data_IF_956163674766
#
_entry.id   IF_956163674766
#
_cell.length_a   1.000
_cell.length_b   1.000
_cell.length_c   1.000
_cell.angle_alpha   90.00
_cell.angle_beta   90.00
_cell.angle_gamma   90.00
#
_symmetry.space_group_name_H-M   'P 1'
#
loop_
_entity.id
_entity.type
_entity.pdbx_description
1 polymer ?
#
# COMPACT_ATOMS: atom_id res chain seq x y z
N UNK A 1 13.31 -8.22 0.47
CA UNK A 1 11.81 -8.43 0.85
C UNK A 1 11.02 -7.93 2.78
N UNK A 2 10.30 -6.83 2.54
CA UNK A 2 10.42 -6.51 4.63
C UNK A 2 9.18 -7.15 4.87
N UNK A 3 9.80 -8.04 5.99
CA UNK A 3 9.19 -8.73 6.73
C UNK A 3 7.56 -8.69 7.27
N UNK A 4 6.54 -8.81 6.60
CA UNK A 4 4.99 -8.64 6.80
C UNK A 4 4.43 -8.35 8.29
N UNK A 5 6.01 -9.06 9.28
CA UNK A 5 5.47 -9.12 10.81
C UNK A 5 5.19 -8.05 11.64
N UNK A 6 5.61 -6.82 11.18
CA UNK A 6 5.25 -5.30 11.36
C UNK A 6 4.43 -4.37 10.82
N UNK A 7 3.37 -4.78 10.17
CA UNK A 7 2.80 -4.03 10.10
C UNK A 7 1.70 -3.93 11.11
N UNK A 8 1.18 -2.90 11.24
CA UNK A 8 0.53 -2.40 12.58
C UNK A 8 -1.25 -2.25 12.49
N UNK A 9 -1.36 -3.03 11.43
CA UNK A 9 -2.63 -3.15 10.84
C UNK A 9 -3.26 -4.54 11.29
N UNK A 10 -4.50 -4.06 12.38
CA UNK A 10 -5.14 -5.44 13.21
C UNK A 10 -6.46 -5.40 12.97
N UNK A 11 -7.45 -6.05 13.25
CA UNK A 11 -8.72 -6.18 12.94
C UNK A 11 -9.55 -5.39 14.35
N UNK A 12 -8.48 -5.08 15.33
CA UNK A 12 -8.97 -4.03 16.29
C UNK A 12 -8.85 -2.67 15.75
N UNK A 13 -7.36 -2.18 14.89
CA UNK A 13 -7.55 -0.77 14.90
C UNK A 13 -8.60 -0.45 13.62
N UNK A 14 -9.01 -1.42 12.43
CA UNK A 14 -9.98 -1.35 11.58
C UNK A 14 -11.30 -1.39 12.23
N UNK A 15 -11.50 -1.94 13.62
CA UNK A 15 -13.12 -1.42 14.22
C UNK A 15 -13.06 -0.20 14.48
N UNK A 16 -11.93 0.00 15.66
CA UNK A 16 -11.86 1.10 16.02
C UNK A 16 -12.21 2.49 14.92
N UNK A 17 -11.23 2.32 14.04
CA UNK A 17 -11.13 3.80 12.78
C UNK A 17 -12.85 3.63 12.21
N UNK A 18 -13.41 2.25 11.97
CA UNK A 18 -14.53 2.09 11.84
C UNK A 18 -16.05 3.09 12.70
N UNK A 19 -15.31 2.89 14.05
CA UNK A 19 -16.39 3.53 14.77
C UNK A 19 -15.96 4.92 15.30
N UNK A 20 -14.90 5.77 14.89
CA UNK A 20 -14.82 6.88 15.03
C UNK A 20 -15.80 7.21 13.65
N UNK A 21 -16.01 6.65 12.75
CA UNK A 21 -16.22 7.27 11.61
C UNK A 21 -18.32 7.69 11.91
N UNK A 22 -18.86 7.08 13.32
CA UNK A 22 -19.89 7.35 13.28
C UNK A 22 -20.38 8.10 14.59
N UNK A 23 -18.97 7.92 15.06
CA UNK A 23 -18.82 8.76 16.61
C UNK A 23 -17.89 10.36 16.00
N UNK A 24 -18.68 11.35 16.05
CA UNK A 24 -18.25 13.02 16.09
C UNK A 24 -17.56 12.77 17.30
N UNK A 25 -16.20 12.29 18.42
CA UNK A 25 -16.29 12.56 19.55
C UNK A 25 -14.73 12.95 18.83
N UNK A 26 -14.17 14.32 19.64
CA UNK A 26 -12.73 14.56 19.29
C UNK A 26 -11.75 13.28 20.22
N UNK A 27 -12.12 12.78 21.32
CA UNK A 27 -11.52 12.49 22.42
C UNK A 27 -10.67 11.57 22.54
N UNK A 28 -10.79 10.63 21.12
CA UNK A 28 -10.15 9.64 21.21
C UNK A 28 -8.42 9.47 20.84
N UNK A 29 -7.56 8.32 21.13
CA UNK A 29 -6.46 8.51 20.91
C UNK A 29 -6.14 8.18 19.38
N UNK A 30 -5.12 8.65 18.68
CA UNK A 30 -4.36 8.65 17.28
C UNK A 30 -4.48 7.03 16.72
N UNK A 31 -5.76 6.97 16.12
CA UNK A 31 -5.60 5.37 15.35
C UNK A 31 -4.58 4.96 14.38
N UNK A 32 -3.34 4.26 14.86
CA UNK A 32 -2.18 4.13 14.17
C UNK A 32 -2.41 3.98 12.96
N UNK A 33 -3.53 3.39 12.18
CA UNK A 33 -3.37 3.48 10.97
C UNK A 33 -3.34 4.60 9.98
N UNK A 34 -3.38 5.65 10.86
CA UNK A 34 -3.64 6.89 9.84
C UNK A 34 -2.00 7.51 9.85
N UNK A 35 -0.80 6.77 10.37
CA UNK A 35 0.39 7.08 10.36
C UNK A 35 1.18 6.03 9.07
N UNK A 36 0.26 4.80 8.48
CA UNK A 36 0.59 4.30 6.95
C UNK A 36 0.99 5.25 5.84
N UNK A 37 1.70 4.73 5.33
CA UNK A 37 2.28 5.16 4.18
C UNK A 37 0.82 4.79 2.59
N UNK A 38 0.19 4.14 3.04
CA UNK A 38 -1.07 3.89 2.02
C UNK A 38 -1.84 5.48 2.35
N UNK A 39 -1.88 5.91 4.07
CA UNK A 39 -2.30 7.20 4.03
C UNK A 39 -1.63 8.81 3.57
N UNK A 40 -0.20 8.43 3.61
CA UNK A 40 0.68 9.24 2.95
C UNK A 40 0.13 9.66 1.32
N UNK A 41 0.42 8.09 0.81
CA UNK A 41 -0.03 8.48 -0.60
C UNK A 41 -1.05 9.11 -1.16
N UNK A 42 -2.45 8.91 -0.38
CA UNK A 42 -3.58 8.75 -0.68
C UNK A 42 -3.78 10.51 -0.35
N UNK A 43 -3.06 11.14 0.87
CA UNK A 43 -2.93 12.05 0.60
C UNK A 43 -2.32 12.90 -0.08
N UNK A 44 -1.78 12.56 -1.15
CA UNK A 44 -1.01 13.34 -2.21
C UNK A 44 -1.58 13.35 -3.31
N UNK A 45 -2.76 12.96 -3.67
CA UNK A 45 -3.88 12.28 -4.18
C UNK A 45 -4.71 13.29 -4.42
N UNK A 46 -5.12 13.98 -3.04
CA UNK A 46 -6.37 14.44 -2.50
C UNK A 46 -6.24 15.44 -1.74
N UNK A 47 -7.15 16.73 -1.99
CA UNK A 47 -6.66 18.09 -1.52
C UNK A 47 -7.08 17.94 -0.18
N UNK A 48 -6.58 17.41 0.66
CA UNK A 48 -6.91 17.72 2.62
C UNK A 48 -6.16 18.99 3.36
N UNK A 49 -6.18 19.84 2.31
CA UNK A 49 -5.40 21.00 3.52
C UNK A 49 -6.09 21.50 4.42
N UNK A 50 -7.67 21.74 4.01
CA UNK A 50 -8.58 22.45 5.17
C UNK A 50 -9.16 21.63 6.05
N UNK A 51 -8.65 20.39 6.29
CA UNK A 51 -8.94 19.96 7.04
C UNK A 51 -8.16 20.04 8.73
N UNK A 52 -8.62 20.55 9.92
CA UNK A 52 -7.72 20.41 10.92
C UNK A 52 -7.19 18.64 11.26
N UNK A 53 -7.18 17.69 11.08
CA UNK A 53 -6.67 16.32 11.00
C UNK A 53 -6.42 15.74 9.78
N UNK A 54 -5.91 16.05 8.96
CA UNK A 54 -5.90 15.64 7.53
C UNK A 54 -5.82 14.29 6.96
N UNK A 55 -4.93 13.97 8.37
CA UNK A 55 -4.38 11.81 8.06
C UNK A 55 -6.09 11.27 8.35
N UNK A 56 -6.50 12.29 9.64
CA UNK A 56 -7.60 11.37 10.24
C UNK A 56 -9.20 10.94 8.89
N UNK A 57 -8.68 12.87 8.68
CA UNK A 57 -9.99 12.71 7.22
C UNK A 57 -9.88 11.58 6.40
N UNK A 58 -7.98 11.38 5.77
CA UNK A 58 -7.92 10.49 4.61
C UNK A 58 -7.85 9.51 4.90
N UNK A 59 -8.00 8.69 6.35
CA UNK A 59 -8.12 7.39 6.39
C UNK A 59 -9.79 7.00 6.64
N UNK A 60 -10.37 8.23 6.99
CA UNK A 60 -11.76 7.95 6.78
C UNK A 60 -12.28 7.68 5.22
N UNK A 61 -11.84 8.52 4.29
CA UNK A 61 -12.13 8.59 3.03
C UNK A 61 -11.79 7.27 2.28
N UNK A 62 -10.45 6.92 3.07
CA UNK A 62 -9.92 5.99 2.20
C UNK A 62 -10.53 4.37 2.64
N UNK A 63 -11.37 4.51 3.72
CA UNK A 63 -12.16 3.36 4.58
C UNK A 63 -13.40 2.89 3.50
N UNK A 64 -14.13 4.93 3.80
CA UNK A 64 -15.22 4.52 2.88
C UNK A 64 -15.02 4.44 1.24
N UNK A 65 -14.56 4.79 0.54
CA UNK A 65 -14.15 4.23 -0.53
C UNK A 65 -13.63 2.86 -0.91
N UNK A 66 -12.99 1.86 0.14
CA UNK A 66 -12.63 0.85 0.05
C UNK A 66 -13.99 0.00 -0.17
N UNK A 67 -14.64 -0.10 1.05
CA UNK A 67 -15.89 -0.16 1.60
C UNK A 67 -16.82 -0.18 0.53
N UNK A 68 -17.08 0.76 -0.12
CA UNK A 68 -18.45 1.07 -1.07
C UNK A 68 -17.60 0.13 -2.42
N UNK A 69 -16.20 0.59 -2.53
CA UNK A 69 -16.00 -0.49 -3.98
C UNK A 69 -16.01 -1.88 -3.61
N UNK A 70 -15.88 -2.74 -2.33
CA UNK A 70 -15.67 -4.06 -2.04
C UNK A 70 -17.18 -4.46 -2.03
N UNK A 71 -18.35 -3.75 -1.39
CA UNK A 71 -19.60 -3.88 -1.38
C UNK A 71 -20.34 -4.21 -2.76
N UNK A 72 -20.05 -3.08 -4.28
CA UNK A 72 -19.95 -2.64 -5.32
C UNK A 72 -19.82 -4.12 -6.16
N UNK A 73 -18.44 -4.75 -6.27
CA UNK A 73 -17.87 -5.56 -6.63
C UNK A 73 -18.57 -6.62 -5.82
N UNK A 74 -18.93 -7.19 -4.77
CA UNK A 74 -19.75 -8.32 -4.36
C UNK A 74 -21.20 -7.70 -4.72
N UNK A 75 -21.69 -6.70 -4.79
CA UNK A 75 -23.37 -6.86 -5.29
C UNK A 75 -22.67 -7.37 -7.34
N UNK A 76 -21.93 -6.49 -7.80
CA UNK A 76 -21.48 -7.16 -9.28
C UNK A 76 -21.48 -8.35 -9.58
N UNK A 77 -20.71 -9.01 -8.55
CA UNK A 77 -20.39 -10.75 -8.82
C UNK A 77 -21.90 -11.44 -8.72
N UNK A 78 -23.12 -10.44 -7.72
CA UNK A 78 -24.33 -11.91 -7.65
C UNK A 78 -25.54 -11.24 -8.88
N UNK A 79 -24.73 -10.05 -9.64
CA UNK A 79 -25.88 -9.52 -10.98
C UNK A 79 -26.98 -8.73 -10.60
N UNK A 80 -26.59 -7.91 -9.13
CA UNK A 80 -27.57 -7.20 -8.78
C UNK A 80 -26.65 -5.93 -9.13
N UNK A 81 -27.66 -4.78 -9.26
CA UNK A 81 -27.38 -3.52 -10.10
C UNK A 81 -26.62 -2.84 -9.11
N UNK A 82 -25.91 -1.43 -8.95
CA UNK A 82 -25.26 -0.63 -8.18
C UNK A 82 -26.24 0.20 -7.38
N UNK A 83 -25.63 0.15 -6.29
CA UNK A 83 -26.20 0.99 -5.06
C UNK A 83 -26.70 2.57 -5.67
N UNK A 84 -27.10 3.48 -5.94
CA UNK A 84 -27.50 5.04 -6.10
C UNK A 84 -26.81 5.90 -5.05
N UNK A 85 -26.17 6.76 -5.07
CA UNK A 85 -25.88 7.29 -3.92
C UNK A 85 -27.03 8.31 -3.21
N UNK A 86 -26.85 8.84 -1.79
CA UNK A 86 -28.25 9.16 -1.06
C UNK A 86 -29.73 8.27 -1.29
N UNK A 87 -29.45 7.19 -1.59
CA UNK A 87 -30.64 6.29 -1.66
C UNK A 87 -31.78 6.46 -0.27
N UNK A 88 -33.23 6.79 -0.65
CA UNK A 88 -34.39 6.73 0.79
C UNK A 88 -34.05 5.54 1.56
N UNK A 89 -34.34 5.49 2.96
CA UNK A 89 -34.24 4.45 3.81
C UNK A 89 -35.41 3.24 3.54
N UNK A 90 -36.32 3.44 2.61
CA UNK A 90 -37.04 2.58 1.71
C UNK A 90 -36.39 1.89 0.68
N UNK A 91 -35.70 2.52 0.16
CA UNK A 91 -34.98 1.52 -1.39
C UNK A 91 -33.55 0.57 -0.71
N UNK A 92 -33.02 1.33 0.01
CA UNK A 92 -32.26 0.94 0.96
C UNK A 92 -32.50 -0.52 1.99
N UNK A 93 -33.66 -0.16 2.31
CA UNK A 93 -34.14 -1.53 3.02
C UNK A 93 -34.94 -2.80 1.66
N UNK A 94 -34.96 -2.20 1.00
CA UNK A 94 -35.38 -3.36 -0.33
C UNK A 94 -33.83 -4.02 -0.79
N UNK A 95 -33.06 -2.91 -0.90
CA UNK A 95 -31.56 -3.12 -1.54
C UNK A 95 -30.72 -4.32 -0.38
N UNK A 96 -31.59 -4.39 1.01
CA UNK A 96 -30.50 -5.05 1.75
C UNK A 96 -32.01 -6.53 2.13
N UNK A 97 -32.71 -6.57 1.69
CA UNK A 97 -33.90 -7.49 1.69
C UNK A 97 -33.08 -8.61 0.05
N UNK A 98 -32.58 -7.32 -0.88
CA UNK A 98 -32.66 -8.24 -1.96
C UNK A 98 -31.25 -8.66 -1.93
N UNK A 99 -29.98 -8.11 -1.79
CA UNK A 99 -28.74 -9.52 -0.85
C UNK A 99 -29.11 -10.37 -0.11
N UNK A 100 -29.80 -10.11 1.14
CA UNK A 100 -30.29 -11.16 1.96
C UNK A 100 -30.87 -12.60 0.92
N UNK A 101 -31.37 -12.29 0.22
CA UNK A 101 -31.78 -13.49 -0.97
C UNK A 101 -30.94 -14.62 -1.44
N UNK A 102 -29.37 -13.78 -1.39
CA UNK A 102 -28.29 -14.63 -2.07
C UNK A 102 -28.17 -15.88 -0.51
N UNK A 103 -28.07 -15.43 0.16
CA UNK A 103 -27.49 -16.41 1.42
C UNK A 103 -26.46 -16.17 1.71
N UNK A 104 -25.11 -15.39 1.14
CA UNK A 104 -23.89 -15.12 0.95
C UNK A 104 -23.27 -14.30 2.03
N UNK A 105 -22.72 -15.02 2.99
CA UNK A 105 -22.30 -14.40 4.55
C UNK A 105 -21.49 -13.35 3.73
N UNK A 106 -20.09 -13.23 2.78
CA UNK A 106 -19.63 -12.16 2.32
C UNK A 106 -20.71 -10.90 1.92
N UNK A 107 -21.28 -10.96 1.01
CA UNK A 107 -21.79 -9.81 0.74
C UNK A 107 -22.73 -9.33 1.87
N UNK A 108 -23.96 -10.11 2.42
CA UNK A 108 -24.17 -9.84 3.80
C UNK A 108 -23.37 -8.68 4.05
N UNK A 109 -22.17 -9.56 4.76
CA UNK A 109 -21.61 -8.70 5.96
C UNK A 109 -20.73 -7.70 5.09
N UNK A 110 -20.35 -7.33 4.09
CA UNK A 110 -20.14 -5.98 3.67
C UNK A 110 -21.27 -5.19 2.81
N UNK A 111 -22.35 -5.76 2.88
CA UNK A 111 -23.49 -4.85 2.90
C UNK A 111 -24.34 -4.71 4.29
N UNK A 112 -23.89 -5.52 5.30
CA UNK A 112 -24.09 -4.81 6.75
C UNK A 112 -23.08 -3.28 7.07
N UNK A 113 -21.57 -3.30 6.70
CA UNK A 113 -20.65 -2.25 6.57
C UNK A 113 -21.25 -0.80 5.67
N UNK A 114 -21.66 -1.64 4.83
CA UNK A 114 -21.97 -0.23 3.84
C UNK A 114 -22.84 0.63 4.51
N UNK A 115 -24.23 0.16 4.71
CA UNK A 115 -25.37 0.31 5.50
C UNK A 115 -24.89 1.17 7.00
N UNK A 116 -24.58 0.75 7.75
CA UNK A 116 -24.83 0.79 9.05
C UNK A 116 -22.69 2.22 9.17
N UNK A 117 -21.81 1.81 8.60
CA UNK A 117 -20.88 3.14 8.33
C UNK A 117 -20.79 4.03 7.24
N UNK A 118 -21.04 3.69 6.62
CA UNK A 118 -21.04 4.57 5.15
C UNK A 118 -22.04 5.68 5.06
N UNK A 119 -23.64 4.77 4.97
CA UNK A 119 -25.06 5.52 5.13
C UNK A 119 -25.02 5.63 6.42
N UNK A 120 -24.29 6.53 6.91
CA UNK A 120 -25.25 6.98 8.59
C UNK A 120 -26.39 7.64 8.05
N UNK A 121 -27.03 8.68 7.80
CA UNK A 121 -28.06 9.22 7.64
C UNK A 121 -29.21 8.20 7.55
N UNK A 122 -29.19 6.99 6.88
CA UNK A 122 -30.13 6.29 7.16
C UNK A 122 -30.56 5.51 8.56
N UNK A 123 -29.09 5.94 9.57
CA UNK A 123 -29.34 5.33 10.87
C UNK A 123 -30.00 3.96 11.34
N UNK A 124 -29.20 3.33 10.48
CA UNK A 124 -30.07 1.66 10.67
C UNK A 124 -29.16 0.82 11.94
N UNK A 125 -29.80 0.53 12.51
CA UNK A 125 -29.12 -0.19 13.45
C UNK A 125 -28.78 -1.77 13.17
N UNK A 126 -27.95 -2.24 14.06
CA UNK A 126 -28.05 -3.85 13.70
C UNK A 126 -29.10 -4.60 14.25
N UNK A 127 -29.93 -4.04 14.99
CA UNK A 127 -31.37 -4.82 15.45
C UNK A 127 -32.48 -4.86 14.01
N UNK A 128 -32.43 -3.66 13.66
CA UNK A 128 -33.03 -3.25 12.00
C UNK A 128 -32.90 -4.06 11.18
N UNK A 129 -31.20 -4.28 11.09
CA UNK A 129 -30.92 -5.05 9.64
C UNK A 129 -31.11 -6.31 10.04
N UNK A 130 -30.77 -6.88 11.53
CA UNK A 130 -31.38 -8.17 11.75
C UNK A 130 -32.93 -8.74 11.24
N UNK A 131 -33.44 -8.05 11.66
CA UNK A 131 -34.78 -7.83 11.68
C UNK A 131 -35.34 -8.02 10.00
N UNK A 132 -34.12 -6.91 9.10
CA UNK A 132 -34.88 -7.38 7.56
C UNK A 132 -34.19 -8.61 6.84
N UNK A 133 -32.94 -9.05 7.60
CA UNK A 133 -32.24 -9.92 6.46
C UNK A 133 -32.99 -11.60 7.29
N UNK A 134 -33.25 -11.34 8.51
CA UNK A 134 -33.83 -13.04 9.38
C UNK A 134 -32.88 -13.39 9.82
N UNK A 135 -31.68 -12.78 10.61
CA UNK A 135 -30.34 -12.89 10.66
C UNK A 135 -30.53 -13.15 12.20
N UNK A 136 -30.04 -13.95 13.09
CA UNK A 136 -29.77 -13.64 14.74
C UNK A 136 -28.41 -12.38 14.39
N UNK A 137 -28.75 -11.80 16.15
CA UNK A 137 -27.60 -11.23 16.06
C UNK A 137 -26.17 -11.78 16.21
N UNK A 138 -26.15 -12.44 16.88
CA UNK A 138 -24.64 -13.33 16.85
C UNK A 138 -24.17 -14.01 15.36
N UNK A 139 -25.03 -14.43 14.32
CA UNK A 139 -24.61 -14.27 13.19
C UNK A 139 -24.22 -13.04 12.44
N UNK A 140 -24.69 -11.82 12.29
CA UNK A 140 -24.66 -10.94 12.29
C UNK A 140 -23.38 -10.29 12.55
N UNK A 141 -23.09 -10.46 13.83
CA UNK A 141 -21.39 -10.25 14.63
C UNK A 141 -20.55 -11.12 13.75
N UNK A 142 -20.77 -12.43 13.66
CA UNK A 142 -19.42 -13.20 12.75
C UNK A 142 -19.53 -12.37 11.43
N UNK A 143 -20.60 -12.46 10.38
CA UNK A 143 -20.07 -12.06 9.37
C UNK A 143 -19.38 -10.19 9.46
N UNK A 144 -19.92 -9.66 9.94
CA UNK A 144 -19.07 -8.50 10.55
C UNK A 144 -17.56 -8.77 11.14
N UNK A 145 -17.60 -9.51 11.56
CA UNK A 145 -15.64 -9.82 11.94
C UNK A 145 -15.33 -10.55 10.82
N UNK A 146 -15.37 -11.32 9.75
CA UNK A 146 -15.29 -11.99 8.97
C UNK A 146 -14.95 -10.73 8.19
N UNK A 147 -15.72 -9.80 7.64
CA UNK A 147 -15.76 -8.94 6.68
C UNK A 147 -14.56 -7.79 6.68
N UNK A 148 -14.43 -7.48 8.31
CA UNK A 148 -13.49 -6.60 9.06
C UNK A 148 -12.24 -7.23 8.81
N UNK A 149 -12.06 -8.36 8.77
CA UNK A 149 -10.58 -9.51 8.80
C UNK A 149 -10.59 -9.45 7.14
N UNK A 150 -11.52 -9.43 6.35
CA UNK A 150 -11.00 -9.46 4.85
C UNK A 150 -10.19 -8.08 4.56
N UNK A 151 -11.21 -6.64 5.22
CA UNK A 151 -10.91 -5.40 5.07
C UNK A 151 -9.40 -5.25 5.74
N UNK A 152 -9.20 -5.75 6.51
CA UNK A 152 -7.80 -5.48 7.39
C UNK A 152 -6.77 -6.20 6.22
N UNK A 153 -7.14 -6.87 5.94
CA UNK A 153 -5.86 -7.92 4.88
C UNK A 153 -6.00 -7.09 3.60
N UNK A 154 -6.99 -6.66 2.67
CA UNK A 154 -6.99 -5.49 2.23
C UNK A 154 -6.22 -3.94 2.35
N UNK A 155 -6.39 -4.07 3.60
CA UNK A 155 -5.48 -2.43 4.10
C UNK A 155 -4.19 -2.61 3.99
N UNK A 156 -3.61 -4.07 4.20
CA UNK A 156 -1.97 -5.29 4.70
C UNK A 156 -1.55 -5.07 2.93
N UNK A 157 -2.20 -5.12 1.90
CA UNK A 157 -1.63 -5.30 0.65
C UNK A 157 -1.74 -3.49 -0.14
N UNK A 158 -2.62 -2.82 0.31
CA UNK A 158 -2.81 -1.45 0.28
C UNK A 158 -1.40 -0.89 0.63
N UNK A 159 -1.12 -1.21 1.55
CA UNK A 159 0.10 -0.30 2.24
C UNK A 159 1.12 -0.94 1.85
N UNK A 160 1.15 -2.44 1.64
CA UNK A 160 2.65 -3.02 1.18
C UNK A 160 2.51 -2.39 -0.61
N UNK A 161 1.94 -2.41 -1.70
CA UNK A 161 2.06 -1.53 -2.69
C UNK A 161 2.51 -0.16 -2.34
N UNK A 162 1.90 0.59 -1.25
CA UNK A 162 2.41 2.24 -1.06
C UNK A 162 3.76 2.25 -0.72
N UNK A 163 4.23 1.08 0.28
CA UNK A 163 5.76 1.07 0.73
C UNK A 163 6.37 0.40 -0.75
N UNK A 164 6.24 -0.10 -1.19
CA UNK A 164 6.76 -0.54 -2.48
C UNK A 164 6.71 0.65 -3.54
N UNK A 165 5.56 1.01 -4.39
CA UNK A 165 5.95 2.37 -4.76
C UNK A 165 6.77 3.19 -4.23
N UNK A 166 6.59 3.66 -2.95
CA UNK A 166 7.52 4.83 -2.70
C UNK A 166 8.72 4.63 -2.12
N UNK A 167 9.37 3.27 -1.77
CA UNK A 167 10.68 2.68 -2.24
C UNK A 167 11.02 2.92 -3.46
N UNK A 168 10.22 2.39 -4.86
CA UNK A 168 11.26 2.28 -5.88
C UNK A 168 11.43 4.15 -6.54
N UNK A 169 10.36 4.84 -5.81
CA UNK A 169 10.31 6.31 -5.97
C UNK A 169 11.67 6.86 -5.54
N UNK A 170 12.07 6.40 -4.56
CA UNK A 170 13.02 6.95 -3.37
C UNK A 170 14.42 6.36 -4.47
N UNK A 171 14.72 5.26 -4.91
CA UNK A 171 15.55 4.97 -5.87
C UNK A 171 15.91 5.48 -6.69
N UNK A 172 14.63 5.76 -7.71
CA UNK A 172 14.59 6.93 -8.89
C UNK A 172 15.14 8.06 -8.40
N UNK A 173 14.91 8.90 -7.17
CA UNK A 173 15.62 9.75 -6.83
C UNK A 173 16.90 9.90 -6.55
N UNK A 174 17.77 8.86 -6.38
CA UNK A 174 18.62 8.35 -6.08
C UNK A 174 19.71 8.32 -7.93
N UNK A 175 19.04 8.03 -8.58
CA UNK A 175 19.96 8.50 -10.30
C UNK A 175 20.02 9.88 -10.37
N UNK A 176 21.20 10.06 -11.06
CA UNK A 176 21.37 11.42 -11.06
C UNK A 176 20.14 12.21 -12.54
N UNK A 177 19.18 11.59 -13.39
CA UNK A 177 18.63 12.30 -14.09
C UNK A 177 17.42 11.51 -13.44
N UNK A 178 17.01 11.56 -12.08
CA UNK A 178 15.65 11.46 -11.21
C UNK A 178 15.20 10.03 -11.76
N UNK A 179 15.18 9.39 -12.58
CA UNK A 179 15.04 8.29 -13.22
C UNK A 179 14.17 8.69 -14.46
N UNK A 180 14.01 10.15 -15.44
CA UNK A 180 14.12 10.67 -16.53
C UNK A 180 15.30 10.29 -17.92
N UNK A 181 14.65 8.83 -18.31
CA UNK A 181 16.34 8.63 -19.06
C UNK A 181 15.83 8.76 -21.08
N UNK A 182 16.15 9.61 -21.06
CA UNK A 182 16.37 9.64 -22.67
C UNK A 182 16.80 8.07 -23.48
N UNK A 183 15.76 7.89 -24.24
CA UNK A 183 15.64 6.30 -25.38
C UNK A 183 17.06 6.51 -25.33
N UNK A 184 17.72 5.06 -24.78
CA UNK A 184 18.84 4.79 -26.06
C UNK A 184 18.77 3.92 -27.10
N UNK A 185 19.47 4.83 -27.81
CA UNK A 185 19.85 4.66 -29.22
C UNK A 185 20.35 3.33 -29.40
N UNK A 186 20.19 2.42 -30.29
CA UNK A 186 21.15 1.44 -30.92
C UNK A 186 22.22 0.90 -29.63
N UNK A 187 21.53 0.43 -28.50
CA UNK A 187 22.09 0.19 -27.40
C UNK A 187 21.72 -1.19 -26.76
N UNK A 188 20.86 -1.62 -27.37
CA UNK A 188 19.39 -2.89 -26.92
C UNK A 188 20.80 -4.35 -26.95
N UNK A 189 21.85 -4.30 -27.54
CA UNK A 189 22.92 -5.39 -27.24
C UNK A 189 23.54 -5.41 -26.43
N UNK A 190 23.68 -4.50 -25.71
CA UNK A 190 24.42 -4.25 -24.61
C UNK A 190 23.21 -4.43 -23.46
N UNK A 191 22.51 -4.35 -23.57
CA UNK A 191 21.72 -4.04 -22.63
C UNK A 191 20.99 -5.45 -22.34
N UNK A 192 20.76 -6.07 -23.47
CA UNK A 192 21.09 -7.83 -23.23
C UNK A 192 21.53 -8.74 -22.59
N UNK A 193 23.06 -8.26 -23.28
CA UNK A 193 23.96 -8.70 -22.32
C UNK A 193 24.25 -8.81 -21.54
N UNK A 194 23.93 -7.45 -20.30
CA UNK A 194 24.05 -7.32 -19.02
C UNK A 194 22.99 -7.47 -18.16
N UNK A 195 21.46 -7.86 -18.94
CA UNK A 195 20.78 -8.82 -18.52
C UNK A 195 20.81 -10.38 -18.40
N UNK A 196 21.81 -11.11 -19.25
CA UNK A 196 21.92 -12.17 -19.52
C UNK A 196 23.26 -12.78 -18.72
N UNK A 197 23.86 -11.78 -17.99
CA UNK A 197 24.91 -11.87 -17.24
C UNK A 197 24.76 -12.29 -15.77
N UNK A 198 25.46 -12.91 -15.24
CA UNK A 198 25.03 -13.34 -13.65
C UNK A 198 26.43 -12.54 -12.90
N UNK A 199 27.26 -12.12 -13.62
CA UNK A 199 28.41 -10.52 -13.51
C UNK A 199 27.56 -9.93 -12.11
N UNK A 200 28.05 -9.44 -11.21
CA UNK A 200 27.84 -8.58 -9.95
C UNK A 200 28.52 -7.06 -10.35
N UNK A 201 29.92 -6.90 -11.45
CA UNK A 201 30.24 -6.13 -11.17
C UNK A 201 30.33 -6.02 -12.69
N UNK A 202 29.98 -4.69 -13.26
CA UNK A 202 30.11 -4.33 -14.58
C UNK A 202 31.34 -3.20 -14.39
N UNK A 203 32.05 -2.94 -15.43
CA UNK A 203 33.15 -2.00 -15.88
C UNK A 203 32.27 -1.44 -17.34
N UNK A 204 32.06 0.05 -17.07
CA UNK A 204 31.75 -0.06 -18.59
C UNK A 204 32.32 1.63 -18.60
N UNK A 205 33.20 1.41 -19.97
CA UNK A 205 34.77 2.52 -20.69
C UNK A 205 33.62 2.80 -21.81
N UNK A 206 34.24 4.08 -22.07
CA UNK A 206 33.98 5.01 -23.54
C UNK A 206 34.37 6.59 -23.18
N UNK A 207 34.11 7.03 -24.53
CA UNK A 207 34.62 8.44 -24.61
C UNK A 207 33.46 8.94 -23.87
N UNK A 208 34.18 10.66 -23.72
CA UNK A 208 33.03 11.57 -22.87
C UNK A 208 31.91 11.68 -24.20
N UNK A 209 30.65 12.00 -23.11
CA UNK A 209 29.22 11.90 -23.65
C UNK A 209 28.70 10.95 -24.53
N UNK A 210 29.65 9.75 -24.74
CA UNK A 210 28.81 8.56 -25.33
C UNK A 210 27.29 8.02 -24.27
N UNK A 211 26.82 8.87 -23.58
CA UNK A 211 25.85 8.23 -23.02
C UNK A 211 25.70 7.12 -22.02
N UNK A 212 27.46 7.22 -21.38
CA UNK A 212 27.39 5.75 -20.55
C UNK A 212 26.52 5.95 -19.11
N UNK A 213 26.66 7.10 -18.78
CA UNK A 213 25.63 7.42 -17.48
C UNK A 213 24.20 7.25 -17.52
N UNK A 214 23.49 7.53 -19.02
CA UNK A 214 22.21 7.14 -19.38
C UNK A 214 22.09 5.75 -19.11
N UNK A 215 22.84 4.92 -19.80
CA UNK A 215 22.76 3.57 -20.07
C UNK A 215 22.90 2.55 -18.50
N UNK A 216 23.99 3.11 -17.45
CA UNK A 216 23.63 2.58 -16.83
C UNK A 216 22.59 2.86 -15.76
N UNK A 217 22.15 3.89 -15.56
CA UNK A 217 20.44 4.69 -15.50
C UNK A 217 19.62 3.20 -16.01
N UNK A 218 19.56 3.61 -17.13
CA UNK A 218 18.31 2.89 -17.51
C UNK A 218 18.82 0.95 -17.43
N UNK A 219 19.45 0.50 -17.45
CA UNK A 219 20.43 -0.84 -16.37
C UNK A 219 19.63 -0.87 -15.04
N UNK A 220 19.65 0.37 -14.87
CA UNK A 220 19.47 0.46 -12.92
C UNK A 220 17.64 0.18 -12.80
N UNK A 221 17.48 1.38 -13.85
CA UNK A 221 15.39 1.72 -13.80
C UNK A 221 14.98 -0.05 -14.11
N UNK A 222 15.87 -0.50 -14.82
CA UNK A 222 15.19 -1.68 -15.35
C UNK A 222 15.05 -3.00 -13.77
N UNK A 223 16.22 -2.67 -13.49
CA UNK A 223 16.34 -3.64 -12.43
C UNK A 223 15.29 -3.26 -10.83
N UNK A 224 15.42 -1.64 -10.75
CA UNK A 224 14.37 -1.35 -9.71
C UNK A 224 12.84 -1.51 -10.21
N UNK A 225 12.58 -1.90 -11.36
CA UNK A 225 11.53 -2.62 -11.56
C UNK A 225 11.09 -3.82 -11.24
N UNK A 226 12.24 -4.58 -11.60
CA UNK A 226 11.96 -5.88 -11.31
C UNK A 226 12.19 -5.93 -9.74
N UNK A 227 12.52 -4.58 -8.90
CA UNK A 227 12.07 -4.99 -7.48
C UNK A 227 13.85 -5.62 -6.70
N UNK A 228 14.50 -5.44 -7.80
CA UNK A 228 16.10 -6.13 -7.35
C UNK A 228 16.83 -5.56 -6.66
N UNK A 229 16.75 -4.66 -6.31
CA UNK A 229 17.35 -3.71 -4.99
C UNK A 229 16.47 -3.11 -4.07
N UNK A 230 17.25 -3.19 -2.72
CA UNK A 230 16.92 -2.23 -1.68
C UNK A 230 17.21 -0.69 -1.40
N UNK A 231 18.43 -0.90 -1.52
CA UNK A 231 18.90 0.45 -1.81
C UNK A 231 20.29 0.49 -2.61
N UNK A 232 20.00 1.99 -3.42
CA UNK A 232 21.20 2.13 -4.25
C UNK A 232 22.05 3.40 -3.78
N UNK A 233 23.00 3.42 -4.02
CA UNK A 233 24.58 4.29 -3.63
C UNK A 233 25.12 4.22 -5.28
N UNK A 234 24.64 6.38 -5.05
CA UNK A 234 25.25 6.79 -6.18
C UNK A 234 26.42 7.56 -5.98
N UNK A 235 27.64 7.17 -6.31
CA UNK A 235 28.88 8.14 -6.04
C UNK A 235 29.57 9.15 -7.51
N UNK A 236 29.99 10.28 -7.64
CA UNK A 236 31.03 10.96 -8.82
C UNK A 236 32.15 10.96 -8.08
N UNK A 237 33.08 10.25 -9.49
CA UNK A 237 33.95 10.82 -9.01
C UNK A 237 35.14 10.45 -7.83
N UNK A 238 34.75 9.22 -6.70
CA UNK A 238 35.34 9.91 -5.41
C UNK A 238 36.51 9.84 -5.37
N UNK A 239 37.33 10.84 -4.48
CA UNK A 239 38.76 10.83 -4.54
C UNK A 239 39.53 9.67 -3.85
N UNK A 240 38.42 9.06 -3.18
CA UNK A 240 39.47 7.94 -2.04
C UNK A 240 37.65 7.06 -1.78
N UNK A 241 38.93 5.49 -1.79
CA UNK A 241 38.24 4.57 -0.72
C UNK A 241 36.98 4.95 0.50
N UNK A 242 37.79 5.72 1.23
CA UNK A 242 37.17 6.24 2.19
C UNK A 242 36.26 7.17 2.69
N UNK A 243 36.05 8.00 1.15
CA UNK A 243 34.89 8.39 0.87
C UNK A 243 34.19 8.20 0.35
N UNK A 244 34.42 7.11 -0.24
CA UNK A 244 32.91 5.98 -0.99
C UNK A 244 32.38 5.28 0.32
N UNK A 245 33.06 4.90 1.32
CA UNK A 245 32.93 4.26 2.89
C UNK A 245 32.06 5.19 3.60
N UNK A 246 32.58 6.39 4.09
CA UNK A 246 31.81 7.40 4.42
C UNK A 246 30.56 7.96 3.90
N UNK A 247 30.70 7.88 2.52
CA UNK A 247 28.82 8.29 2.13
C UNK A 247 28.51 6.81 1.93
N UNK A 248 28.58 6.38 1.94
CA UNK A 248 27.84 4.76 1.91
C UNK A 248 27.10 4.30 3.26
N UNK A 249 28.15 4.76 4.53
CA UNK A 249 27.37 5.02 5.71
C UNK A 249 26.50 6.10 6.16
N UNK A 250 26.71 7.19 5.80
CA UNK A 250 25.48 8.27 5.91
C UNK A 250 24.37 7.90 5.28
N UNK A 251 24.64 7.03 3.60
CA UNK A 251 22.95 6.63 3.26
C UNK A 251 22.77 5.52 3.56
N UNK A 252 23.30 4.71 4.24
CA UNK A 252 22.76 3.38 4.60
C UNK A 252 22.69 3.27 5.52
N UNK A 253 23.15 3.63 6.59
CA UNK A 253 23.02 3.67 8.32
C UNK A 253 22.29 4.81 8.95
N UNK A 254 21.25 4.69 9.59
CA UNK A 254 21.16 5.84 10.71
C UNK A 254 22.46 6.78 11.58
N UNK A 255 22.08 7.72 11.44
CA UNK A 255 23.45 8.51 12.88
C UNK A 255 23.06 7.63 14.26
N UNK A 256 22.20 7.37 14.58
CA UNK A 256 22.57 6.50 15.96
C UNK A 256 22.51 5.02 15.76
N UNK A 257 22.99 4.52 14.46
CA UNK A 257 22.78 3.02 14.58
C UNK A 257 24.38 2.42 14.87
N UNK A 258 24.18 1.32 15.63
CA UNK A 258 25.30 0.65 16.72
C UNK A 258 26.17 -0.46 15.73
N UNK A 259 25.55 -0.48 14.52
CA UNK A 259 26.09 -1.79 13.58
C UNK A 259 26.62 -0.82 12.53
N UNK A 260 28.20 -1.52 12.18
CA UNK A 260 28.95 -0.93 11.76
C UNK A 260 28.09 -1.12 10.16
N UNK A 261 29.33 -0.92 8.72
CA UNK A 261 28.80 -1.04 7.69
C UNK A 261 29.00 -2.87 6.96
N UNK A 262 30.34 -2.92 7.44
CA UNK A 262 30.38 -4.84 7.13
C UNK A 262 29.18 -5.51 7.94
N UNK A 263 28.81 -4.83 9.12
CA UNK A 263 27.84 -6.30 9.89
C UNK A 263 26.05 -5.67 8.76
N UNK A 264 25.79 -4.26 8.84
CA UNK A 264 25.19 -4.38 8.11
C UNK A 264 24.44 -5.12 6.33
N UNK A 265 25.96 -5.53 5.73
CA UNK A 265 26.14 -5.31 4.61
C UNK A 265 25.71 -7.21 4.78
N UNK A 266 26.72 -7.92 5.19
CA UNK A 266 26.62 -9.20 5.60
C UNK A 266 24.87 -9.63 6.31
N UNK A 267 24.59 -8.82 7.08
CA UNK A 267 23.12 -9.03 7.59
C UNK A 267 21.73 -8.90 6.28
N UNK A 268 22.34 -8.38 5.26
CA UNK A 268 21.36 -8.02 4.28
C UNK A 268 21.94 -8.63 2.98
N UNK A 269 23.36 -9.64 2.59
CA UNK A 269 23.96 -10.87 1.68
C UNK A 269 23.27 -12.03 2.53
N UNK A 270 23.15 -12.27 3.73
CA UNK A 270 22.36 -13.54 3.94
C UNK A 270 21.01 -13.22 3.73
N UNK A 271 20.46 -12.37 3.78
CA UNK A 271 18.90 -12.15 3.02
C UNK A 271 19.13 -12.75 1.87
N UNK A 272 19.13 -12.56 0.94
CA UNK A 272 19.20 -12.66 -0.48
C UNK A 272 20.04 -14.15 -0.69
N UNK A 273 20.21 -15.24 -0.35
CA UNK A 273 20.37 -16.73 -0.55
C UNK A 273 19.30 -17.18 0.14
N UNK A 274 17.67 -17.01 0.29
CA UNK A 274 16.84 -17.73 0.39
C UNK A 274 15.52 -17.07 0.01
N UNK A 275 14.98 -18.16 -1.84
CA UNK A 275 13.98 -18.30 -2.03
C UNK A 275 14.47 -18.41 -3.75
N UNK A 276 15.16 -19.76 -3.73
CA UNK A 276 14.63 -20.57 -4.88
C UNK A 276 14.92 -22.07 -4.89
N UNK A 277 14.18 -22.55 -4.22
CA UNK A 277 13.40 -23.78 -4.29
C UNK A 277 12.36 -24.08 -4.30
N UNK A 278 11.91 -24.18 -5.38
CA UNK A 278 10.49 -24.64 -6.01
C UNK A 278 10.94 -25.10 -7.51
#
# INVERSE_FOLDING_TARGET
>A
MVTPELLLITNEYVREALDQLIQATPTNPANPLQHLHLIDSHMLTSDFTFFQNPRKFALNDLLVSTIRTEYLRQRNLHGFAPVDMDIPLLNATHVILEDATTGNSDLIGWSWLYFHYIEMNLRITQQQFCQLVRLDDRTIRRYQSNTIDQLAKYLVRMEQNARESRRRQILYFQLPHQGTIAELIEREKELLLVRKSKIKHYHIVGVAGIGKTVFVERVLKEQIDHDAFDHLVWSHAPDSIDTVRSYMRERLLNEDSKITLAEYVSLRGHLNIRMEDV
#
